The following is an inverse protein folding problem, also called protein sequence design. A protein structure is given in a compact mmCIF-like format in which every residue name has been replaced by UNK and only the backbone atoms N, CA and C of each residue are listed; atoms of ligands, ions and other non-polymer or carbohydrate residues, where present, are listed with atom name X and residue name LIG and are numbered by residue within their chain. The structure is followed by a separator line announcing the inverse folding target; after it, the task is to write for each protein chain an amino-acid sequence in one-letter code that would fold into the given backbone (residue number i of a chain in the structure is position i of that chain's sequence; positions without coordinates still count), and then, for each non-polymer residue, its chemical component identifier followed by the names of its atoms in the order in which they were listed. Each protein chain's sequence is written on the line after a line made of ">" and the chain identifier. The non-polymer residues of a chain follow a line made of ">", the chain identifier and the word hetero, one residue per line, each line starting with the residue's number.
data_IF_333515897080
#
_entry.id   IF_333515897080
#
_cell.length_a   1.000
_cell.length_b   1.000
_cell.length_c   1.000
_cell.angle_alpha   90.00
_cell.angle_beta   90.00
_cell.angle_gamma   90.00
#
_symmetry.space_group_name_H-M   'P 1'
#
loop_
_entity.id
_entity.type
_entity.pdbx_description
1 polymer ?
#
# COMPACT_ATOMS: atom_id res chain seq x y z
N UNK A 1 -21.53 31.52 8.47
CA UNK A 1 -20.29 31.46 7.62
C UNK A 1 -20.44 29.75 7.30
N UNK A 2 -20.86 29.36 5.94
CA UNK A 2 -21.00 28.21 5.21
C UNK A 2 -19.52 27.56 4.24
N UNK A 3 -19.14 26.75 5.10
CA UNK A 3 -17.92 25.89 4.49
C UNK A 3 -17.42 24.81 5.02
N UNK A 4 -18.44 23.97 4.43
CA UNK A 4 -18.19 22.03 4.82
C UNK A 4 -17.30 21.99 3.39
N UNK A 5 -15.43 21.55 3.69
CA UNK A 5 -15.20 21.19 2.97
C UNK A 5 -15.27 20.26 1.68
N UNK A 6 -15.94 20.01 0.92
CA UNK A 6 -16.15 19.57 -0.22
C UNK A 6 -14.78 18.96 -1.05
N UNK A 7 -14.50 17.53 -1.53
CA UNK A 7 -13.40 16.90 -2.14
C UNK A 7 -14.30 17.17 -3.24
N UNK A 8 -13.38 18.67 -3.96
CA UNK A 8 -14.58 19.34 -5.42
C UNK A 8 -14.36 21.14 -5.32
N UNK A 9 -13.93 21.63 -4.39
CA UNK A 9 -14.10 22.89 -4.63
C UNK A 9 -12.44 22.70 -5.71
N UNK A 10 -12.24 23.76 -6.50
CA UNK A 10 -11.00 23.56 -7.34
C UNK A 10 -10.41 24.68 -6.82
N UNK A 11 -8.84 24.57 -6.45
CA UNK A 11 -7.95 25.52 -5.85
C UNK A 11 -7.79 25.55 -4.33
N UNK A 12 -8.81 24.71 -3.68
CA UNK A 12 -8.57 24.20 -2.07
C UNK A 12 -7.02 23.71 -2.04
N UNK A 13 -6.48 24.35 -1.49
CA UNK A 13 -4.91 23.50 -0.84
C UNK A 13 -4.94 23.36 0.66
N UNK A 14 -4.35 21.82 0.88
CA UNK A 14 -4.78 21.42 2.55
C UNK A 14 -3.39 20.76 3.02
N UNK A 15 -2.92 21.50 4.25
CA UNK A 15 -1.57 21.16 4.52
C UNK A 15 -1.36 19.47 4.50
N UNK A 16 -0.65 19.04 4.56
CA UNK A 16 0.06 17.69 4.86
C UNK A 16 1.40 16.72 5.46
N UNK A 17 1.58 16.03 5.89
CA UNK A 17 2.62 15.52 6.26
C UNK A 17 2.64 13.56 5.40
N UNK A 18 4.03 13.75 4.82
CA UNK A 18 4.26 12.43 4.20
C UNK A 18 5.01 11.92 5.09
N UNK A 19 5.10 10.35 5.32
CA UNK A 19 6.20 9.61 5.60
C UNK A 19 6.32 8.53 4.64
N UNK A 20 7.77 8.00 4.35
CA UNK A 20 8.39 7.51 3.67
C UNK A 20 8.79 6.31 4.06
N UNK A 21 8.92 5.38 3.66
CA UNK A 21 9.84 4.12 4.65
C UNK A 21 10.10 2.75 3.69
N UNK A 22 10.94 2.13 4.32
CA UNK A 22 11.00 0.56 4.01
C UNK A 22 10.07 -0.24 4.47
N UNK A 23 9.97 -1.71 4.91
CA UNK A 23 8.76 -2.27 5.84
C UNK A 23 9.67 -3.10 6.97
N UNK A 24 10.65 -3.83 6.21
CA UNK A 24 10.47 -5.31 7.04
C UNK A 24 12.13 -4.87 8.17
N UNK A 25 13.66 -4.10 7.44
CA UNK A 25 14.42 -4.09 8.35
C UNK A 25 14.03 -3.00 9.66
N UNK A 26 14.95 -3.56 10.72
CA UNK A 26 15.43 -2.28 11.27
C UNK A 26 15.79 -0.69 11.28
N UNK A 27 15.21 0.17 12.35
CA UNK A 27 15.85 1.48 11.91
C UNK A 27 17.55 1.10 12.45
N UNK A 28 17.94 2.21 11.29
CA UNK A 28 19.14 1.63 10.65
C UNK A 28 19.77 1.11 9.17
N UNK A 29 18.85 0.17 8.85
CA UNK A 29 18.48 -0.86 7.60
C UNK A 29 19.23 0.29 6.97
N UNK A 30 19.34 -0.28 5.37
CA UNK A 30 20.16 0.36 4.04
C UNK A 30 18.75 0.20 3.48
N UNK A 31 18.29 1.70 2.83
CA UNK A 31 16.73 2.50 2.19
C UNK A 31 17.00 1.15 0.71
N UNK A 32 18.12 0.36 0.32
CA UNK A 32 18.15 -0.15 -0.82
C UNK A 32 17.83 -1.84 -0.80
N UNK A 33 17.95 -1.94 0.07
CA UNK A 33 16.66 -3.40 0.35
C UNK A 33 15.47 -3.84 -0.30
N UNK A 34 15.11 -4.73 -1.41
CA UNK A 34 13.78 -5.26 -1.72
C UNK A 34 13.00 -5.18 -1.21
N UNK A 35 11.86 -4.52 -1.11
CA UNK A 35 11.01 -4.13 0.29
C UNK A 35 9.94 -3.17 -0.70
N UNK A 36 8.78 -3.52 -0.14
CA UNK A 36 7.56 -2.53 -0.17
C UNK A 36 8.16 -0.77 0.07
N UNK A 37 7.77 -0.06 -0.28
CA UNK A 37 7.93 1.32 0.36
C UNK A 37 6.41 1.94 0.69
N UNK A 38 6.25 2.32 2.03
CA UNK A 38 5.14 3.18 2.84
C UNK A 38 5.02 4.34 2.26
N UNK A 39 3.84 4.75 1.86
CA UNK A 39 3.57 6.23 1.24
C UNK A 39 2.48 6.46 1.97
N UNK A 40 2.85 7.22 3.18
CA UNK A 40 1.80 7.36 4.71
C UNK A 40 1.19 9.30 4.44
N UNK A 41 0.40 9.14 3.56
CA UNK A 41 0.12 10.90 3.39
C UNK A 41 -1.44 11.74 4.69
N UNK A 42 -0.95 12.34 5.72
CA UNK A 42 -1.85 12.95 6.58
C UNK A 42 -2.01 14.14 6.39
N UNK A 43 -3.54 14.13 6.09
CA UNK A 43 -3.98 15.13 5.29
C UNK A 43 -4.62 16.31 6.56
N UNK A 44 -4.20 17.72 6.89
CA UNK A 44 -4.68 18.63 7.50
C UNK A 44 -6.29 19.01 7.17
N UNK A 45 -7.23 18.31 7.36
CA UNK A 45 -8.48 19.08 6.92
C UNK A 45 -8.98 19.95 8.04
N UNK A 46 -10.04 20.42 7.30
CA UNK A 46 -10.96 21.45 8.00
C UNK A 46 -12.15 20.66 9.14
N UNK A 47 -12.14 19.17 9.14
CA UNK A 47 -12.85 17.97 9.79
C UNK A 47 -12.32 16.99 10.07
N UNK A 48 -11.39 17.46 10.51
CA UNK A 48 -10.67 16.23 11.56
C UNK A 48 -9.38 15.87 10.36
N UNK A 49 -8.32 14.59 10.82
CA UNK A 49 -6.78 14.96 10.37
C UNK A 49 -7.91 13.54 9.43
N UNK A 50 -6.86 13.33 7.88
CA UNK A 50 -7.31 12.12 7.36
C UNK A 50 -6.29 11.77 6.68
N UNK A 51 -5.97 10.62 7.67
CA UNK A 51 -4.58 9.33 6.80
C UNK A 51 -5.16 8.29 5.74
N UNK A 52 -4.27 8.57 4.61
CA UNK A 52 -4.18 7.84 3.75
C UNK A 52 -3.04 6.82 3.60
N UNK A 53 -2.70 5.80 4.74
CA UNK A 53 -1.42 4.82 4.70
C UNK A 53 -1.58 4.15 3.89
N UNK A 54 -0.56 4.56 2.68
CA UNK A 54 -0.53 3.39 1.45
C UNK A 54 0.89 3.30 1.36
N UNK A 55 1.23 2.53 0.06
CA UNK A 55 2.53 1.73 -0.71
C UNK A 55 2.53 1.83 -2.12
N UNK A 56 3.74 1.86 -2.17
CA UNK A 56 3.99 2.28 -3.59
C UNK A 56 3.54 1.24 -4.28
N UNK A 57 2.96 0.05 -4.05
CA UNK A 57 2.10 -1.25 -4.34
C UNK A 57 0.95 -0.98 -4.58
N UNK A 58 0.35 -1.11 -5.97
CA UNK A 58 -1.24 -1.10 -5.64
C UNK A 58 -1.59 -2.11 -4.96
N UNK A 59 -1.22 -3.37 -4.73
CA UNK A 59 -1.57 -4.77 -3.82
C UNK A 59 -0.57 -5.15 -2.41
N UNK A 60 -1.68 -5.87 -1.87
CA UNK A 60 -1.12 -6.49 -0.54
C UNK A 60 -0.58 -8.26 -0.54
N UNK A 61 0.05 -8.77 0.02
CA UNK A 61 0.63 -10.15 0.04
C UNK A 61 -0.53 -10.71 0.21
N UNK A 62 -1.17 -10.63 1.23
CA UNK A 62 -2.74 -11.31 1.89
C UNK A 62 -3.69 -10.55 1.59
N UNK A 63 -4.78 -10.89 1.48
CA UNK A 63 -5.86 -10.96 1.79
C UNK A 63 -7.15 -10.65 3.25
N UNK A 64 -6.59 -11.09 3.86
CA UNK A 64 -6.82 -11.06 5.46
C UNK A 64 -6.13 -10.57 6.74
N UNK A 65 -7.01 -9.69 7.43
CA UNK A 65 -5.81 -9.30 8.42
C UNK A 65 -5.06 -10.03 9.49
N UNK A 66 -5.87 -11.32 9.10
CA UNK A 66 -5.43 -12.24 10.20
C UNK A 66 -3.77 -13.05 10.27
N UNK A 67 -3.60 -12.95 8.87
CA UNK A 67 -2.80 -13.15 7.99
C UNK A 67 -0.81 -12.87 8.27
N UNK A 68 -1.33 -11.45 8.85
CA UNK A 68 -0.70 -10.09 8.93
C UNK A 68 0.60 -10.49 9.64
N UNK A 69 0.43 -10.66 11.21
CA UNK A 69 1.17 -10.87 12.05
C UNK A 69 1.99 -12.47 11.06
N UNK A 70 1.68 -13.38 10.54
CA UNK A 70 2.32 -14.75 10.23
C UNK A 70 3.24 -14.00 9.02
N UNK A 71 2.72 -13.25 8.36
CA UNK A 71 3.33 -12.96 6.95
C UNK A 71 4.54 -11.77 7.46
N UNK A 72 4.60 -10.91 8.70
CA UNK A 72 5.53 -10.15 8.65
C UNK A 72 6.63 -10.85 9.82
N UNK A 73 6.28 -12.35 10.48
CA UNK A 73 7.26 -13.19 10.76
C UNK A 73 7.91 -13.73 9.56
N UNK A 74 7.50 -14.41 8.88
CA UNK A 74 8.00 -14.85 7.93
C UNK A 74 9.27 -14.51 7.07
N UNK A 75 8.94 -12.78 6.89
CA UNK A 75 9.53 -11.60 6.57
C UNK A 75 10.41 -11.58 7.29
N UNK A 76 10.51 -11.38 8.61
CA UNK A 76 11.02 -10.55 9.38
C UNK A 76 12.59 -11.54 9.08
N UNK A 77 13.94 -11.02 9.93
CA UNK A 77 14.73 -11.84 10.15
C UNK A 77 14.36 -12.90 11.34
N UNK A 78 15.40 -14.15 10.86
CA UNK A 78 14.91 -15.36 11.21
C UNK A 78 15.03 -15.23 12.81
N UNK A 79 14.21 -15.39 13.74
CA UNK A 79 14.78 -15.37 15.15
C UNK A 79 16.02 -16.29 16.17
N UNK A 80 16.74 -17.10 15.28
CA UNK A 80 17.50 -17.46 15.92
C UNK A 80 18.90 -16.90 14.70
N UNK A 81 18.99 -16.59 14.02
CA UNK A 81 20.30 -16.22 12.66
C UNK A 81 20.19 -14.77 13.48
N UNK A 82 18.76 -14.42 13.10
CA UNK A 82 19.21 -12.65 13.15
C UNK A 82 18.99 -12.21 11.61
N UNK A 83 19.10 -13.14 10.32
CA UNK A 83 19.18 -12.93 9.34
C UNK A 83 18.16 -13.06 8.25
N UNK A 84 17.76 -12.41 7.52
CA UNK A 84 16.85 -12.48 6.70
C UNK A 84 17.08 -13.96 5.62
N UNK A 85 15.54 -14.55 5.82
CA UNK A 85 15.89 -16.03 4.45
C UNK A 85 15.01 -15.64 3.69
N UNK A 86 15.12 -16.30 2.34
CA UNK A 86 13.98 -16.21 1.36
C UNK A 86 13.16 -17.81 1.19
N UNK A 87 14.01 -18.94 1.91
CA UNK A 87 13.17 -19.85 2.02
C UNK A 87 11.83 -19.55 3.41
N UNK A 88 12.12 -18.46 4.59
CA UNK A 88 11.08 -18.61 5.63
C UNK A 88 10.19 -18.09 4.49
N UNK A 89 10.02 -17.36 3.77
CA UNK A 89 9.48 -16.03 2.67
C UNK A 89 8.75 -17.27 2.30
N UNK A 90 9.39 -18.03 1.48
CA UNK A 90 8.84 -18.32 0.16
C UNK A 90 7.87 -20.00 0.93
N UNK A 91 8.45 -20.47 1.78
CA UNK A 91 7.54 -21.61 2.81
C UNK A 91 6.39 -21.04 3.16
N UNK A 92 6.00 -19.55 3.99
CA UNK A 92 4.85 -19.26 4.36
C UNK A 92 4.15 -18.91 3.29
N UNK A 93 4.28 -18.15 2.26
CA UNK A 93 3.79 -17.61 0.56
C UNK A 93 3.30 -19.07 -0.08
N UNK A 94 4.08 -20.18 -0.11
CA UNK A 94 3.44 -21.19 -0.93
C UNK A 94 1.91 -21.94 -0.38
N UNK A 95 1.65 -21.25 0.83
CA UNK A 95 0.23 -21.58 1.36
C UNK A 95 -0.74 -20.67 1.50
N UNK A 96 -0.16 -19.69 0.51
CA UNK A 96 -1.04 -18.44 0.52
C UNK A 96 -0.77 -18.21 -1.40
N UNK A 97 -1.51 -18.18 -2.43
CA UNK A 97 -1.66 -18.33 -3.84
C UNK A 97 -1.76 -16.81 -4.11
N UNK A 98 -2.96 -16.30 -3.66
CA UNK A 98 -2.84 -14.73 -3.74
C UNK A 98 -1.85 -13.81 -3.89
N UNK A 99 -0.88 -14.06 -2.23
CA UNK A 99 0.35 -13.57 -2.70
C UNK A 99 1.20 -13.20 -4.09
N UNK A 100 0.58 -13.81 -5.04
CA UNK A 100 1.15 -14.18 -6.06
C UNK A 100 1.24 -12.62 -7.26
N UNK A 101 0.27 -11.85 -7.21
CA UNK A 101 0.34 -10.61 -7.66
C UNK A 101 1.35 -9.30 -6.89
N UNK A 102 1.60 -9.92 -5.62
CA UNK A 102 2.25 -8.55 -5.06
C UNK A 102 3.98 -9.46 -5.77
N UNK A 103 4.11 -10.35 -5.53
CA UNK A 103 5.58 -10.43 -6.09
C UNK A 103 6.05 -10.21 -7.31
N UNK A 104 4.92 -9.98 -7.91
CA UNK A 104 5.55 -9.31 -9.59
C UNK A 104 5.35 -7.77 -9.78
N UNK A 105 5.58 -7.29 -8.07
CA UNK A 105 6.57 -6.31 -8.03
C UNK A 105 6.95 -6.17 -7.20
N UNK A 106 7.40 -6.99 -5.96
CA UNK A 106 8.33 -7.27 -5.01
C UNK A 106 9.73 -7.56 -5.79
N UNK A 107 9.57 -9.04 -6.86
CA UNK A 107 10.79 -9.24 -7.62
C UNK A 107 11.05 -8.53 -9.02
N UNK A 108 9.92 -7.63 -9.20
CA UNK A 108 10.37 -6.26 -10.13
C UNK A 108 11.47 -5.50 -9.74
N UNK A 109 11.72 -4.84 -11.09
CA UNK A 109 12.91 -3.63 -10.87
C UNK A 109 12.06 -1.92 -9.62
N UNK A 110 11.19 -2.43 -9.73
CA UNK A 110 9.80 -1.38 -8.46
C UNK A 110 10.09 -2.05 -7.02
N UNK A 111 10.99 -3.38 -7.44
CA UNK A 111 11.11 -3.85 -5.44
C UNK A 111 12.16 -2.80 -5.09
N UNK A 112 13.24 -2.38 -6.29
CA UNK A 112 14.11 -1.50 -5.32
C UNK A 112 13.85 0.25 -6.06
N UNK A 113 13.12 0.52 -5.27
CA UNK A 113 13.40 2.30 -5.93
C UNK A 113 14.56 3.17 -5.62
N UNK A 114 14.80 4.52 -6.55
CA UNK A 114 16.06 4.50 -6.60
C UNK A 114 16.14 5.49 -5.49
N UNK A 115 15.16 6.43 -5.33
CA UNK A 115 15.00 7.16 -4.32
C UNK A 115 13.73 7.22 -3.84
N UNK A 116 12.84 8.06 -2.80
CA UNK A 116 11.27 8.16 -2.51
C UNK A 116 10.62 8.91 -3.60
N UNK A 117 11.37 9.91 -4.11
CA UNK A 117 10.94 10.68 -4.96
C UNK A 117 10.58 10.47 -6.58
N UNK A 118 10.87 9.36 -6.69
CA UNK A 118 10.48 8.63 -8.07
C UNK A 118 9.94 7.37 -7.71
N UNK A 119 9.11 7.34 -6.62
CA UNK A 119 7.97 5.97 -6.96
C UNK A 119 6.42 6.64 -6.81
N UNK A 120 5.32 5.63 -7.15
CA UNK A 120 4.42 5.93 -7.06
C UNK A 120 3.71 5.59 -5.96
N UNK A 121 2.71 5.75 -5.47
CA UNK A 121 1.83 5.60 -4.20
C UNK A 121 0.23 4.92 -4.64
N UNK A 122 0.01 3.79 -3.31
CA UNK A 122 -1.23 3.73 -3.73
C UNK A 122 -2.16 3.50 -2.37
N UNK A 123 -3.46 3.69 -2.94
CA UNK A 123 -3.85 3.55 -1.67
C UNK A 123 -4.26 1.74 -0.70
N UNK A 124 -4.13 1.06 -1.85
CA UNK A 124 -3.98 -0.29 -1.59
C UNK A 124 -5.22 -0.53 -1.83
N UNK A 125 -6.18 -0.36 -0.57
CA UNK A 125 -7.63 -0.51 -0.13
C UNK A 125 -8.26 -0.24 -0.86
N UNK A 126 -9.80 -0.80 -1.27
CA UNK A 126 -11.04 0.08 -1.81
C UNK A 126 -11.47 0.77 -0.40
N UNK A 127 -11.93 1.95 -0.69
CA UNK A 127 -12.68 2.55 0.20
C UNK A 127 -13.83 3.16 -0.16
N UNK A 128 -14.73 4.14 0.88
CA UNK A 128 -15.62 4.34 0.26
C UNK A 128 -16.31 6.10 0.26
N UNK A 129 -16.29 6.55 -1.35
CA UNK A 129 -16.65 7.56 -1.00
C UNK A 129 -18.54 7.59 -1.00
N UNK A 130 -18.73 9.09 -0.09
CA UNK A 130 -20.10 9.46 0.19
C UNK A 130 -20.40 10.64 0.11
N UNK A 131 -21.55 10.46 -0.88
CA UNK A 131 -22.09 12.17 -1.06
C UNK A 131 -22.84 12.80 -0.26
N UNK A 132 -22.54 14.05 -0.44
CA UNK A 132 -24.17 14.89 0.15
C UNK A 132 -25.63 14.26 0.37
N UNK A 133 -25.68 13.70 -0.89
CA UNK A 133 -27.26 13.27 -1.17
C UNK A 133 -26.83 11.33 -0.59
N UNK A 134 -25.98 10.89 -0.38
CA UNK A 134 -26.34 9.36 0.57
C UNK A 134 -25.44 8.86 -0.69
N UNK A 135 -25.30 9.00 -1.64
CA UNK A 135 -24.83 7.92 -2.51
C UNK A 135 -23.54 7.53 -2.27
N UNK A 136 -23.36 6.37 -2.35
CA UNK A 136 -21.63 5.40 -2.46
C UNK A 136 -21.31 5.09 -3.53
N UNK A 137 -19.82 5.37 -3.70
CA UNK A 137 -18.76 4.90 -4.89
C UNK A 137 -17.73 4.35 -3.94
N UNK A 138 -17.42 3.19 -4.29
CA UNK A 138 -15.94 2.70 -4.05
C UNK A 138 -14.79 3.07 -4.84
N UNK A 139 -13.52 3.61 -4.43
CA UNK A 139 -12.52 4.29 -4.76
C UNK A 139 -11.31 3.57 -4.15
N UNK A 140 -10.89 3.68 -4.96
CA UNK A 140 -9.22 3.46 -5.07
C UNK A 140 -8.38 5.11 -5.57
N UNK A 141 -7.51 5.14 -4.90
CA UNK A 141 -6.02 6.10 -4.87
C UNK A 141 -4.57 5.92 -5.50
N UNK A 142 -4.09 6.78 -6.48
CA UNK A 142 -3.05 6.68 -6.93
C UNK A 142 -2.62 7.96 -6.79
N UNK A 143 -1.52 7.96 -6.71
CA UNK A 143 -0.14 8.96 -6.72
C UNK A 143 0.80 8.73 -7.99
N UNK A 144 1.17 9.64 -8.76
CA UNK A 144 1.72 9.33 -9.53
C UNK A 144 2.89 10.29 -9.80
N UNK A 145 4.46 10.21 -9.59
CA UNK A 145 5.85 11.11 -9.61
C UNK A 145 5.61 11.87 -10.66
N UNK A 146 5.55 13.21 -10.69
CA UNK A 146 5.88 14.23 -11.39
C UNK A 146 7.14 13.45 -12.15
N UNK A 147 7.91 13.43 -11.74
CA UNK A 147 9.46 12.89 -12.30
C UNK A 147 9.57 11.21 -12.63
N UNK A 148 8.42 10.69 -12.81
CA UNK A 148 8.69 9.56 -13.48
C UNK A 148 8.89 8.39 -12.32
N UNK A 149 9.28 7.22 -12.91
CA UNK A 149 9.40 5.89 -11.59
C UNK A 149 10.87 5.60 -11.95
N UNK A 150 11.67 5.19 -11.50
CA UNK A 150 12.78 5.21 -11.14
C UNK A 150 13.70 4.21 -9.95
N UNK A 151 14.46 3.42 -10.38
CA UNK A 151 14.56 1.84 -10.12
C UNK A 151 16.06 1.78 -9.46
N UNK A 152 16.50 1.25 -8.92
CA UNK A 152 17.93 0.88 -9.19
C UNK A 152 17.80 -1.31 -9.35
N UNK A 153 18.70 -1.41 -10.23
CA UNK A 153 19.09 -2.54 -10.31
C UNK A 153 19.77 -3.52 -9.26
N UNK A 154 20.35 -4.99 -8.83
CA UNK A 154 20.80 -5.40 -8.12
C UNK A 154 22.37 -5.07 -7.72
N UNK A 155 23.02 -4.61 -8.36
CA UNK A 155 24.57 -4.45 -8.82
C UNK A 155 24.51 -2.68 -8.38
N UNK A 156 23.54 -2.06 -8.63
CA UNK A 156 23.30 -0.61 -7.75
C UNK A 156 22.92 -0.54 -7.03
N UNK A 157 21.68 -1.04 -6.36
CA UNK A 157 21.84 -1.59 -5.14
C UNK A 157 22.66 -1.92 -3.93
N UNK A 158 23.40 -2.80 -4.26
CA UNK A 158 24.92 -2.76 -3.60
C UNK A 158 25.52 -1.99 -3.59
N UNK A 159 26.14 -1.25 -5.00
CA UNK A 159 27.45 -0.42 -4.46
C UNK A 159 26.52 1.07 -3.95
N UNK A 160 25.22 1.14 -4.28
CA UNK A 160 24.17 2.88 -3.86
C UNK A 160 24.67 2.43 -1.95
N UNK A 161 23.85 1.39 -1.91
CA UNK A 161 23.88 0.75 -0.54
C UNK A 161 24.91 0.72 0.55
N UNK A 162 26.28 0.16 -0.40
CA UNK A 162 27.53 0.13 0.60
C UNK A 162 28.02 1.71 0.86
N UNK A 163 27.86 2.23 -0.14
CA UNK A 163 28.16 3.64 0.18
C UNK A 163 27.32 4.65 1.42
N UNK A 164 26.14 4.04 1.17
CA UNK A 164 25.09 5.14 2.06
C UNK A 164 23.79 4.52 2.10
N UNK A 165 23.37 3.40 3.32
CA UNK A 165 22.78 2.99 3.80
C UNK A 165 21.37 4.16 3.73
N UNK A 166 21.42 5.30 3.69
CA UNK A 166 20.34 6.11 3.88
C UNK A 166 20.59 7.25 2.48
N UNK A 167 20.27 6.35 1.65
CA UNK A 167 20.37 7.26 0.40
C UNK A 167 19.12 8.14 -0.06
N UNK A 168 18.14 7.33 0.30
CA UNK A 168 17.18 7.76 -0.09
C UNK A 168 16.51 8.82 0.68
N UNK A 169 16.55 8.97 1.74
CA UNK A 169 16.31 9.48 2.86
C UNK A 169 17.14 11.02 2.53
N UNK A 170 18.29 10.79 2.26
CA UNK A 170 19.55 11.91 1.86
C UNK A 170 18.82 13.00 0.58
N UNK A 171 18.59 11.73 -0.24
CA UNK A 171 18.11 12.59 -1.74
C UNK A 171 16.86 13.02 -1.20
N UNK A 172 16.14 12.87 -0.57
CA UNK A 172 14.63 13.72 -0.21
C UNK A 172 14.94 15.19 0.59
N UNK A 173 15.40 14.82 1.25
CA UNK A 173 16.44 15.99 2.84
C UNK A 173 16.78 16.76 1.51
N UNK A 174 17.91 16.84 0.88
CA UNK A 174 19.38 17.66 0.13
C UNK A 174 17.90 17.99 -1.19
N UNK A 175 16.98 17.44 -2.09
CA UNK A 175 16.08 18.07 -2.69
C UNK A 175 15.10 19.13 -2.23
N UNK A 176 14.53 18.66 -1.12
CA UNK A 176 13.97 19.55 -0.32
C UNK A 176 14.70 21.01 0.04
N UNK A 177 15.85 21.05 0.82
CA UNK A 177 16.74 21.83 0.95
C UNK A 177 17.20 22.91 -0.66
N UNK A 178 17.29 21.82 -0.96
CA UNK A 178 17.81 22.41 -2.30
C UNK A 178 16.43 23.59 -3.23
N UNK A 179 15.11 23.61 -2.63
CA UNK A 179 14.39 24.25 -3.77
C UNK A 179 13.69 23.34 -4.59
N UNK A 180 13.61 22.21 -4.64
CA UNK A 180 13.58 21.22 -6.02
C UNK A 180 12.77 20.51 -5.25
N UNK A 181 11.80 20.32 -4.97
CA UNK A 181 10.39 19.99 -4.15
C UNK A 181 9.64 18.68 -5.23
N UNK A 182 9.68 17.70 -4.27
CA UNK A 182 8.86 16.71 -5.23
C UNK A 182 7.34 16.69 -5.55
N UNK A 183 7.16 16.07 -6.50
CA UNK A 183 5.78 16.13 -6.87
C UNK A 183 4.61 14.95 -6.97
N UNK A 184 3.67 15.13 -6.57
CA UNK A 184 3.08 14.05 -6.94
C UNK A 184 1.63 14.24 -7.52
N UNK A 185 0.84 13.16 -8.95
CA UNK A 185 -0.70 14.18 -9.05
C UNK A 185 -1.63 13.02 -8.53
N UNK A 186 -2.82 13.53 -7.77
CA UNK A 186 -3.65 12.03 -7.43
C UNK A 186 -4.56 11.99 -8.18
N UNK A 187 -4.64 10.45 -8.61
CA UNK A 187 -6.14 9.93 -9.18
C UNK A 187 -6.97 9.35 -8.39
N UNK A 188 -8.19 8.95 -8.77
CA UNK A 188 -9.29 8.26 -8.68
C UNK A 188 -9.42 7.41 -9.78
N UNK A 189 -10.12 5.96 -8.60
CA UNK A 189 -10.53 5.14 -9.80
C UNK A 189 -12.53 4.86 -9.13
N UNK A 190 -13.13 4.75 -9.71
CA UNK A 190 -14.14 4.86 -8.92
C UNK A 190 -15.07 3.62 -9.47
N UNK A 191 -15.98 2.54 -8.69
CA UNK A 191 -17.15 1.55 -9.02
C UNK A 191 -17.95 2.13 -7.98
N UNK A 192 -19.17 1.67 -9.03
CA UNK A 192 -20.85 1.95 -7.92
C UNK A 192 -20.75 0.22 -7.34
N UNK A 193 -21.29 0.54 -6.47
CA UNK A 193 -20.96 -1.03 -5.44
C UNK A 193 -22.10 -1.95 -6.25
N UNK A 194 -23.01 -1.31 -6.94
CA UNK A 194 -24.07 -2.53 -7.83
C UNK A 194 -23.43 -2.94 -8.86
N UNK A 195 -22.21 -2.56 -9.45
CA UNK A 195 -21.26 -3.22 -10.22
C UNK A 195 -20.44 -4.29 -9.90
N UNK A 196 -20.59 -4.40 -8.51
CA UNK A 196 -19.42 -5.06 -7.99
C UNK A 196 -19.10 -6.56 -8.81
N UNK A 197 -20.51 -7.41 -8.51
CA UNK A 197 -20.22 -8.49 -9.14
C UNK A 197 -20.02 -8.76 -11.21
N UNK A 198 -20.07 -7.06 -11.92
CA UNK A 198 -19.76 -7.23 -13.04
C UNK A 198 -18.09 -7.82 -13.45
N UNK A 199 -17.15 -7.91 -12.21
CA UNK A 199 -15.66 -8.15 -12.27
C UNK A 199 -15.24 -9.50 -11.95
N UNK A 200 -14.73 -10.18 -12.94
CA UNK A 200 -13.98 -11.98 -12.32
C UNK A 200 -12.95 -11.61 -11.43
N UNK A 201 -12.78 -10.66 -10.68
CA UNK A 201 -12.32 -10.30 -9.50
C UNK A 201 -13.18 -9.71 -8.51
N UNK A 202 -13.12 -9.78 -7.10
CA UNK A 202 -13.30 -9.04 -6.16
C UNK A 202 -12.72 -7.79 -6.38
N UNK A 203 -13.48 -6.53 -6.42
CA UNK A 203 -13.02 -5.14 -6.41
C UNK A 203 -12.46 -4.54 -4.46
N UNK A 204 -13.22 -5.42 -3.31
CA UNK A 204 -12.47 -5.32 -2.37
C UNK A 204 -11.54 -6.48 -2.04
N UNK A 205 -10.64 -7.54 -2.75
CA UNK A 205 -9.22 -7.84 -2.58
C UNK A 205 -8.22 -7.12 -2.77
N UNK A 206 -8.02 -6.86 -1.99
CA UNK A 206 -6.10 -5.94 -1.64
C UNK A 206 -4.99 -6.80 -2.66
N UNK A 207 -5.26 -8.13 -2.81
CA UNK A 207 -4.25 -8.73 -4.17
C UNK A 207 -4.58 -8.36 -5.19
N UNK A 208 -5.69 -7.52 -5.90
CA UNK A 208 -6.41 -6.91 -7.07
C UNK A 208 -5.92 -5.62 -6.96
N UNK A 209 -5.76 -5.09 -8.54
CA UNK A 209 -5.81 -4.17 -9.17
C UNK A 209 -6.94 -3.81 -9.87
N UNK A 210 -7.70 -2.47 -10.14
CA UNK A 210 -8.81 -2.32 -10.68
C UNK A 210 -7.81 -2.02 -12.44
N UNK A 211 -8.35 -2.89 -13.36
CA UNK A 211 -7.72 -2.48 -15.09
C UNK A 211 -7.87 -0.83 -15.16
N UNK A 212 -6.95 0.06 -15.25
CA UNK A 212 -7.11 1.22 -15.89
C UNK A 212 -8.13 1.36 -17.42
N UNK A 213 -7.84 0.38 -18.42
CA UNK A 213 -8.51 0.54 -19.58
C UNK A 213 -9.81 0.19 -18.94
N UNK A 214 -10.82 -0.43 -18.01
CA UNK A 214 -11.83 -0.42 -17.89
C UNK A 214 -12.43 0.43 -16.93
N UNK A 215 -11.85 0.91 -15.80
CA UNK A 215 -11.80 1.62 -14.56
C UNK A 215 -10.57 2.68 -14.96
N UNK A 216 -10.63 3.95 -15.98
CA UNK A 216 -9.61 4.94 -16.03
C UNK A 216 -9.31 5.96 -14.86
N UNK A 217 -8.19 6.64 -14.88
CA UNK A 217 -7.79 6.95 -13.61
C UNK A 217 -8.55 8.65 -13.77
N UNK A 218 -9.12 9.17 -13.03
CA UNK A 218 -9.28 10.34 -13.12
C UNK A 218 -8.53 11.12 -11.93
N UNK A 219 -8.16 12.65 -12.77
CA UNK A 219 -7.32 13.53 -11.40
C UNK A 219 -8.30 14.08 -10.73
N UNK A 220 -7.45 14.53 -9.36
CA UNK A 220 -8.05 14.90 -8.51
C UNK A 220 -7.14 15.87 -8.26
N UNK A 221 -6.17 16.47 -8.27
CA UNK A 221 -5.01 17.21 -7.64
C UNK A 221 -3.79 16.81 -7.75
N UNK A 222 -2.88 17.72 -6.97
CA UNK A 222 -1.33 17.47 -6.50
C UNK A 222 -1.16 17.26 -5.42
N UNK A 223 -0.02 16.72 -4.76
CA UNK A 223 0.61 17.29 -3.60
C UNK A 223 1.36 18.07 -3.63
N UNK A 224 1.73 18.97 -2.75
CA UNK A 224 2.73 19.99 -2.66
C UNK A 224 3.14 19.95 -0.95
N UNK A 225 4.46 19.82 -0.34
CA UNK A 225 4.98 19.69 0.80
C UNK A 225 4.42 20.52 1.46
N UNK A 226 3.95 21.03 2.97
CA UNK A 226 3.15 21.39 3.84
C UNK A 226 3.60 21.53 5.19
N UNK A 227 3.76 22.04 6.32
CA UNK A 227 4.41 21.94 7.52
C UNK A 227 3.29 22.46 8.55
N UNK A 228 2.43 21.70 9.33
CA UNK A 228 2.07 21.66 10.64
C UNK A 228 0.53 21.82 10.59
N UNK A 229 -0.14 21.06 11.23
CA UNK A 229 -1.94 20.96 11.49
C UNK A 229 -2.55 22.25 12.47
N UNK A 230 -3.80 22.35 11.82
CA UNK A 230 -4.79 22.94 12.46
C UNK A 230 -5.81 22.76 12.30
N UNK A 231 -6.80 21.97 13.28
CA UNK A 231 -8.27 22.04 13.33
C UNK A 231 -8.22 22.08 14.60
N UNK A 232 -9.35 22.67 14.93
CA UNK A 232 -10.38 22.72 16.11
C UNK A 232 -10.70 21.72 16.75
N UNK A 233 -10.44 20.88 17.72
CA UNK A 233 -10.84 19.65 18.26
C UNK A 233 -11.57 19.80 19.58
N UNK A 234 -12.58 19.23 20.26
CA UNK A 234 -13.37 19.04 21.41
C UNK A 234 -13.37 17.70 21.65
N UNK A 235 -12.49 17.06 22.94
CA UNK A 235 -12.70 15.79 23.13
C UNK A 235 -12.73 15.52 24.89
N UNK A 236 -13.47 14.41 25.26
CA UNK A 236 -13.38 14.40 27.04
C UNK A 236 -12.39 13.69 27.45
N UNK A 237 -11.25 13.59 26.80
CA UNK A 237 -9.76 12.54 27.33
C UNK A 237 -9.33 13.82 28.43
N UNK A 238 -9.06 13.46 29.40
CA UNK A 238 -8.36 13.93 30.61
C UNK A 238 -6.97 12.97 30.82
N UNK A 239 -6.12 13.62 31.01
CA UNK A 239 -4.97 12.76 32.14
C UNK A 239 -4.01 12.13 30.56
N UNK A 240 -3.16 11.18 31.02
CA UNK A 240 -2.48 10.04 30.27
C UNK A 240 -0.88 10.71 29.99
N UNK A 241 -0.37 9.76 29.90
CA UNK A 241 1.28 9.82 29.99
C UNK A 241 1.98 10.95 28.88
N UNK A 242 2.68 11.75 29.54
CA UNK A 242 3.24 12.74 28.85
C UNK A 242 1.88 13.80 28.52
N UNK A 243 1.10 14.14 28.72
CA UNK A 243 0.07 15.03 28.76
C UNK A 243 0.45 16.02 29.07
N UNK A 244 1.31 17.48 28.41
CA UNK A 244 0.96 18.56 28.67
C UNK A 244 -0.10 19.65 28.23
N UNK A 245 -1.01 19.30 27.84
CA UNK A 245 -1.92 19.98 27.93
C UNK A 245 -3.09 20.19 29.09
N UNK A 246 -2.45 22.05 29.12
CA UNK A 246 -3.69 22.36 30.71
C UNK A 246 -5.39 22.03 30.12
N UNK A 247 -6.10 21.45 30.90
CA UNK A 247 -7.37 21.26 30.83
C UNK A 247 -7.77 21.59 31.76
N UNK A 248 -8.48 22.88 32.37
CA UNK A 248 -9.18 22.95 33.56
C UNK A 248 -10.68 22.79 33.49
N UNK A 249 -11.19 22.32 32.31
CA UNK A 249 -12.45 21.69 32.41
C UNK A 249 -13.03 20.70 33.80
N UNK A 250 -14.27 20.73 33.95
CA UNK A 250 -14.77 20.38 34.97
C UNK A 250 -15.29 19.13 34.55
N UNK A 251 -15.70 19.09 33.29
CA UNK A 251 -16.97 18.28 32.66
C UNK A 251 -16.15 17.36 31.54
N UNK A 252 -16.00 16.03 31.60
CA UNK A 252 -15.42 15.37 31.16
C UNK A 252 -16.47 14.04 30.24
N UNK A 253 -17.86 14.14 30.31
CA UNK A 253 -18.57 13.23 29.93
C UNK A 253 -19.72 14.03 29.03
N UNK A 254 -20.37 13.29 28.42
CA UNK A 254 -21.57 13.70 27.23
C UNK A 254 -22.55 12.84 27.59
N UNK A 255 -23.81 13.14 27.40
CA UNK A 255 -24.41 14.32 27.37
C UNK A 255 -24.39 14.82 28.76
N UNK A 256 -24.24 16.52 28.98
CA UNK A 256 -23.93 16.82 30.38
C UNK A 256 -24.70 18.53 30.11
N UNK A 257 -25.53 19.09 31.20
CA UNK A 257 -25.81 19.95 31.10
C UNK A 257 -25.80 21.38 31.52
N UNK A 258 -23.97 20.92 32.11
CA UNK A 258 -23.04 22.22 32.42
C UNK A 258 -22.25 22.17 31.44
N UNK A 259 -21.97 21.31 30.33
CA UNK A 259 -21.28 21.21 29.15
C UNK A 259 -22.10 21.82 28.11
N UNK A 260 -22.29 22.44 27.13
CA UNK A 260 -23.23 22.80 26.01
C UNK A 260 -22.55 22.02 24.64
N UNK A 261 -21.33 21.17 24.70
CA UNK A 261 -21.04 20.79 23.72
C UNK A 261 -21.98 19.95 23.05
N UNK A 262 -22.41 19.73 21.44
CA UNK A 262 -22.99 19.16 20.82
C UNK A 262 -23.33 17.43 19.70
N UNK A 263 -23.23 16.79 19.80
CA UNK A 263 -22.77 15.49 18.78
C UNK A 263 -23.05 16.51 17.44
N UNK A 264 -21.67 16.31 16.58
CA UNK A 264 -20.83 16.61 15.62
C UNK A 264 -22.56 16.74 14.97
N UNK A 265 -22.05 17.44 13.29
CA UNK A 265 -23.53 17.44 12.53
C UNK A 265 -23.54 15.91 11.76
N UNK A 266 -24.64 14.92 11.95
CA UNK A 266 -24.14 13.93 11.25
C UNK A 266 -24.37 13.77 9.75
N UNK A 267 -23.39 13.35 9.49
CA UNK A 267 -23.48 13.24 7.44
C UNK A 267 -24.11 11.91 7.03
N UNK A 268 -24.85 11.63 5.74
CA UNK A 268 -25.42 10.64 5.49
C UNK A 268 -24.53 8.81 5.63
N UNK A 269 -24.67 8.16 6.64
CA UNK A 269 -23.74 7.33 6.79
C UNK A 269 -25.04 5.66 6.02
N UNK A 270 -24.66 5.66 4.83
CA UNK A 270 -25.87 4.45 4.74
C UNK A 270 -25.79 3.48 5.34
N UNK A 271 -26.88 2.63 5.11
CA UNK A 271 -27.09 1.41 6.35
C UNK A 271 -27.54 0.27 5.38
N UNK A 272 -26.41 -0.59 5.42
CA UNK A 272 -26.64 -1.71 4.58
C UNK A 272 -27.45 -2.56 5.20
N UNK A 273 -28.01 -3.64 4.99
CA UNK A 273 -28.89 -4.54 5.87
C UNK A 273 -27.65 -5.90 4.68
N UNK A 274 -26.96 -7.12 5.66
CA UNK A 274 -26.07 -7.72 5.33
C UNK A 274 -26.97 -9.35 5.78
N UNK A 275 -27.51 -9.90 4.75
CA UNK A 275 -28.04 -11.38 4.94
C UNK A 275 -27.24 -12.32 4.30
N UNK A 276 -27.05 -12.97 5.33
CA UNK A 276 -26.25 -14.44 4.96
C UNK A 276 -25.59 -15.03 6.07
N UNK A 277 -25.06 -16.08 6.35
CA UNK A 277 -24.60 -16.97 6.86
C UNK A 277 -23.17 -16.47 7.87
N UNK A 278 -23.25 -16.39 8.83
CA UNK A 278 -21.88 -16.16 9.63
C UNK A 278 -20.78 -17.17 9.81
N UNK A 279 -19.69 -17.35 8.75
CA UNK A 279 -18.88 -17.90 8.71
C UNK A 279 -17.97 -17.64 8.56
N UNK A 280 -16.32 -18.21 8.28
CA UNK A 280 -15.08 -17.72 8.68
C UNK A 280 -14.78 -18.62 7.24
N UNK A 281 -14.29 -18.05 6.10
CA UNK A 281 -14.34 -18.46 4.90
C UNK A 281 -13.94 -17.41 3.63
N UNK A 282 -12.99 -17.76 2.85
CA UNK A 282 -12.31 -17.28 1.62
C UNK A 282 -13.06 -16.60 1.20
N UNK A 283 -13.08 -15.36 0.16
CA UNK A 283 -13.97 -14.57 -0.85
C UNK A 283 -14.12 -15.33 -2.06
N UNK A 284 -15.13 -15.81 -3.19
CA UNK A 284 -15.86 -16.63 -4.11
C UNK A 284 -14.72 -16.29 -4.92
N UNK A 285 -14.74 -15.41 -5.36
CA UNK A 285 -14.09 -14.46 -6.86
C UNK A 285 -12.28 -14.70 -6.55
N UNK A 286 -11.59 -15.18 -5.79
CA UNK A 286 -10.22 -15.19 -5.30
C UNK A 286 -9.27 -14.66 -6.71
N UNK A 287 -9.39 -15.72 -7.64
CA UNK A 287 -9.03 -15.39 -9.21
C UNK A 287 -7.19 -14.77 -8.52
N UNK A 288 -6.78 -15.61 -8.20
CA UNK A 288 -5.39 -15.77 -8.27
C UNK A 288 -4.05 -15.28 -8.80
N UNK A 289 -4.11 -15.82 -10.33
CA UNK A 289 -3.42 -15.93 -10.75
C UNK A 289 -3.77 -15.37 -12.03
N UNK A 290 -4.21 -14.55 -12.56
CA UNK A 290 -4.66 -13.93 -13.81
C UNK A 290 -3.94 -12.43 -14.04
N UNK A 291 -4.24 -11.59 -13.18
CA UNK A 291 -3.56 -10.70 -12.89
C UNK A 291 -1.78 -10.44 -12.63
N UNK A 292 -1.48 -11.74 -12.21
CA UNK A 292 0.01 -11.72 -12.04
C UNK A 292 0.83 -12.09 -13.88
N UNK A 293 -0.16 -13.09 -13.83
CA UNK A 293 0.29 -13.77 -15.73
C UNK A 293 -0.03 -12.29 -16.62
N UNK A 294 -1.41 -11.18 -16.46
CA UNK A 294 -1.08 -10.48 -17.27
C UNK A 294 -0.15 -9.28 -17.10
N UNK A 295 0.34 -9.25 -15.95
CA UNK A 295 1.48 -8.31 -15.02
C UNK A 295 3.03 -8.77 -15.97
N UNK A 296 2.92 -10.09 -15.88
CA UNK A 296 4.31 -10.95 -16.37
C UNK A 296 4.32 -10.30 -18.10
N UNK A 297 2.74 -10.94 -18.37
CA UNK A 297 3.34 -10.48 -20.36
C UNK A 297 2.91 -8.77 -20.67
N UNK A 298 2.88 -8.09 -19.88
CA UNK A 298 2.99 -6.74 -20.19
C UNK A 298 4.19 -6.27 -20.25
N UNK A 299 5.77 -6.80 -19.83
CA UNK A 299 6.79 -6.53 -19.81
C UNK A 299 7.92 -6.90 -21.04
N UNK A 300 8.39 -5.80 -21.02
CA UNK A 300 9.70 -5.71 -22.30
C UNK A 300 10.30 -7.56 -21.84
N UNK A 301 11.11 -8.39 -22.71
CA UNK A 301 11.46 -9.47 -22.55
C UNK A 301 12.79 -8.88 -21.65
N UNK A 302 13.95 -8.23 -21.61
CA UNK A 302 14.66 -7.95 -20.62
C UNK A 302 14.41 -7.92 -19.05
N UNK A 303 12.95 -7.25 -18.91
CA UNK A 303 12.44 -6.79 -17.32
C UNK A 303 11.88 -8.33 -16.98
N UNK A 304 11.30 -9.06 -18.33
CA UNK A 304 11.02 -10.46 -17.88
C UNK A 304 12.21 -11.58 -17.54
N UNK A 305 13.40 -11.22 -17.80
CA UNK A 305 14.52 -12.40 -18.03
C UNK A 305 15.40 -12.03 -16.42
N UNK A 306 15.13 -10.80 -16.12
CA UNK A 306 15.73 -10.16 -14.57
C UNK A 306 14.22 -10.50 -13.69
N UNK A 307 13.10 -10.74 -13.55
CA UNK A 307 12.45 -11.41 -13.11
C UNK A 307 12.97 -12.78 -12.37
N UNK A 308 12.97 -13.80 -13.84
CA UNK A 308 12.56 -15.13 -13.74
C UNK A 308 13.85 -15.27 -13.05
N UNK A 309 15.08 -14.37 -13.04
CA UNK A 309 16.54 -15.13 -12.57
C UNK A 309 16.27 -14.62 -11.03
N UNK A 310 15.87 -13.64 -10.37
CA UNK A 310 15.36 -13.61 -9.36
C UNK A 310 14.31 -14.74 -8.29
N UNK A 311 13.87 -15.04 -9.48
CA UNK A 311 13.12 -16.10 -8.73
C UNK A 311 13.94 -17.63 -8.97
N UNK A 312 14.41 -17.71 -9.83
CA UNK A 312 15.81 -18.97 -9.71
C UNK A 312 16.71 -18.71 -8.42
N UNK A 313 16.81 -17.11 -8.36
CA UNK A 313 17.88 -17.57 -7.00
C UNK A 313 17.39 -17.85 -5.23
N UNK A 314 15.88 -17.27 -5.63
CA UNK A 314 14.94 -17.43 -4.45
C UNK A 314 14.69 -19.04 -4.38
N UNK A 315 14.71 -19.82 -5.28
CA UNK A 315 14.35 -21.35 -5.47
C UNK A 315 15.16 -22.25 -5.18
N UNK A 316 16.33 -21.28 -5.27
CA UNK A 316 17.60 -22.05 -5.44
C UNK A 316 18.29 -22.34 -4.06
N UNK A 317 17.56 -21.43 -3.00
CA UNK A 317 18.03 -21.73 -1.66
C UNK A 317 18.44 -22.98 -0.94
N UNK A 318 19.10 -23.46 -1.23
CA UNK A 318 18.82 -25.09 -0.44
C UNK A 318 18.02 -25.49 0.95
N UNK A 319 17.65 -24.72 1.18
CA UNK A 319 16.71 -25.06 2.81
C UNK A 319 15.18 -24.72 1.81
N UNK A 320 14.99 -24.42 0.60
CA UNK A 320 13.52 -24.58 -0.37
C UNK A 320 13.38 -25.77 -0.56
N UNK A 321 12.46 -26.96 0.01
CA UNK A 321 12.28 -27.93 -0.39
C UNK A 321 11.86 -28.37 -1.50
N UNK A 322 12.30 -29.75 -2.25
CA UNK A 322 11.79 -30.10 -3.60
C UNK A 322 9.96 -29.61 -3.54
N UNK A 323 8.98 -29.71 -2.47
CA UNK A 323 7.23 -29.34 -2.54
C UNK A 323 7.30 -28.16 -2.57
N UNK A 324 8.29 -26.82 -1.87
CA UNK A 324 8.09 -25.66 -2.00
C UNK A 324 8.12 -25.06 -3.43
N UNK A 325 9.48 -25.70 -3.99
CA UNK A 325 9.81 -25.28 -5.38
C UNK A 325 8.50 -25.85 -6.14
N UNK A 326 8.33 -26.59 -6.42
CA UNK A 326 7.36 -27.48 -7.14
C UNK A 326 5.77 -26.54 -7.15
N UNK A 327 5.72 -26.39 -5.25
CA UNK A 327 4.35 -25.14 -5.37
C UNK A 327 4.63 -23.86 -6.07
N UNK A 328 5.96 -23.73 -5.97
CA UNK A 328 5.82 -21.95 -6.56
C UNK A 328 5.79 -21.88 -8.03
N UNK A 329 6.71 -23.13 -8.73
CA UNK A 329 7.07 -23.39 -10.12
C UNK A 329 5.39 -23.55 -10.60
N UNK A 330 4.53 -24.34 -9.54
CA UNK A 330 2.89 -24.57 -10.13
C UNK A 330 2.18 -23.06 -9.90
N UNK A 331 2.38 -22.41 -9.14
CA UNK A 331 1.65 -21.19 -9.10
C UNK A 331 2.36 -20.09 -10.41
N UNK A 332 2.97 -20.06 -10.75
CA UNK A 332 3.83 -19.15 -12.08
C UNK A 332 3.09 -19.83 -12.99
N UNK A 333 2.90 -21.14 -13.21
CA UNK A 333 2.54 -21.97 -14.44
C UNK A 333 1.12 -21.15 -14.24
N UNK A 334 0.55 -21.61 -13.39
CA UNK A 334 -1.24 -20.91 -13.93
C UNK A 334 -1.24 -19.45 -13.92
N UNK A 335 -0.36 -18.91 -13.70
CA UNK A 335 -0.46 -17.62 -13.95
C UNK A 335 0.15 -17.04 -15.24
N UNK A 336 1.19 -17.83 -15.84
CA UNK A 336 1.65 -17.97 -17.10
C UNK A 336 2.28 -18.98 -17.22
N UNK A 337 1.91 -20.24 -18.56
CA UNK A 337 2.43 -21.17 -18.84
C UNK A 337 4.17 -21.28 -19.26
N UNK A 338 4.46 -19.95 -19.64
CA UNK A 338 5.70 -20.22 -20.12
C UNK A 338 6.75 -19.61 -19.34
N UNK A 339 6.54 -18.72 -18.35
CA UNK A 339 6.78 -18.26 -17.12
C UNK A 339 7.30 -19.32 -16.03
N UNK A 340 6.20 -20.32 -15.72
CA UNK A 340 6.55 -21.39 -14.82
C UNK A 340 7.71 -22.97 -15.65
N UNK A 341 7.32 -22.90 -17.07
CA UNK A 341 8.17 -23.63 -17.51
C UNK A 341 9.72 -22.97 -17.71
N UNK A 342 9.83 -21.56 -17.93
CA UNK A 342 11.50 -21.14 -18.09
C UNK A 342 12.04 -21.20 -16.30
N UNK A 343 10.90 -20.67 -15.16
CA UNK A 343 11.51 -21.42 -14.10
C UNK A 343 12.03 -22.64 -14.14
N UNK A 344 10.99 -23.20 -14.74
CA UNK A 344 11.78 -25.04 -14.19
C UNK A 344 12.74 -25.68 -14.75
N UNK A 345 12.63 -25.12 -16.12
CA UNK A 345 14.26 -25.74 -16.81
C UNK A 345 15.63 -24.97 -16.35
N UNK A 346 15.38 -23.72 -15.68
CA UNK A 346 16.68 -23.31 -15.09
C UNK A 346 16.63 -23.35 -14.02
N UNK A 347 15.58 -24.18 -12.98
CA UNK A 347 16.12 -24.75 -11.56
C UNK A 347 16.77 -26.14 -11.65
N UNK A 348 17.24 -27.03 -12.77
CA UNK A 348 17.57 -28.27 -12.44
C UNK A 348 19.12 -28.55 -11.82
#
# INVERSE_FOLDING_TARGET
>A
MNSSLTVGTRGVQTPVIVRFSTVIHERGSPETLRDVRGFAVKFYTREGNFDLVGNNFPVFFVRDGMKFPDMIHALKPNPKSHIQENWRILDFFSHHPESLHVFTFLFDDVGIPQDYRHIEGSGVNTYTLISKAGKVLYVKFHWKPANGVKCLLEDEAIKVGGSNHSHATKDLYDSIAAGNYPEWKLFIQTIDPDHEDKFDFDPLDVTKTWPEDILPLQPVGRLLPANAPKSIYHNNHHDGAMNFMHRDEEVNYFPSRFDLVREAKKYPIPSNVLMGKREKRIIEKENNFKQPGERYRSWAPDRQERFIHRWIEALSDPRVTHEIRSIWISYWSQADKSLGQKIADRLK
#
